data_IF_590562762591
#
_entry.id   IF_590562762591
#
_cell.length_a   1.000
_cell.length_b   1.000
_cell.length_c   1.000
_cell.angle_alpha   90.00
_cell.angle_beta   90.00
_cell.angle_gamma   90.00
#
_symmetry.space_group_name_H-M   'P 1'
#
loop_
_entity.id
_entity.type
_entity.pdbx_description
1 polymer ?
#
# COMPACT_ATOMS: atom_id res chain seq x y z
N UNK A 1 -30.35 -12.95 83.08
CA UNK A 1 -31.22 -12.81 82.47
C UNK A 1 -30.82 -12.33 80.95
N UNK A 2 -30.96 -13.29 80.09
CA UNK A 2 -30.03 -12.67 78.96
C UNK A 2 -31.62 -11.73 77.94
N UNK A 3 -30.68 -10.76 77.13
CA UNK A 3 -30.77 -10.01 76.04
C UNK A 3 -30.78 -10.77 75.10
N UNK A 4 -31.47 -10.69 73.67
CA UNK A 4 -30.86 -11.22 72.73
C UNK A 4 -30.63 -10.00 71.20
N UNK A 5 -29.40 -10.01 71.20
CA UNK A 5 -28.85 -9.31 69.79
C UNK A 5 -29.74 -9.92 68.12
N UNK A 6 -30.24 -8.84 67.60
CA UNK A 6 -30.86 -8.56 66.58
C UNK A 6 -29.78 -8.05 65.74
N UNK A 7 -29.04 -8.62 64.67
CA UNK A 7 -28.38 -8.22 63.43
C UNK A 7 -29.43 -8.02 62.35
N UNK A 8 -29.16 -6.76 62.46
CA UNK A 8 -29.71 -6.37 60.92
C UNK A 8 -28.65 -6.52 59.86
N UNK A 9 -28.73 -7.13 58.67
CA UNK A 9 -28.05 -7.29 57.89
C UNK A 9 -28.31 -6.32 56.72
N UNK A 10 -27.69 -5.34 56.18
CA UNK A 10 -27.79 -4.33 55.47
C UNK A 10 -26.96 -5.30 53.99
N UNK A 11 -28.23 -5.89 53.15
CA UNK A 11 -27.36 -6.01 51.82
C UNK A 11 -27.32 -4.98 51.06
N UNK A 12 -25.71 -4.85 50.99
CA UNK A 12 -25.06 -3.90 49.65
C UNK A 12 -25.03 -4.42 48.39
N UNK A 13 -26.21 -3.96 47.81
CA UNK A 13 -25.93 -4.09 46.03
C UNK A 13 -24.95 -3.52 45.56
N UNK A 14 -23.80 -4.41 45.06
CA UNK A 14 -22.94 -3.54 44.80
C UNK A 14 -23.32 -3.52 43.04
N UNK A 15 -24.04 -1.97 42.55
CA UNK A 15 -23.85 -1.88 41.43
C UNK A 15 -22.54 -1.58 40.52
N UNK A 16 -22.18 -2.63 39.44
CA UNK A 16 -20.51 -2.76 38.85
C UNK A 16 -21.49 -1.81 37.58
N UNK A 17 -20.42 -0.92 37.48
CA UNK A 17 -20.47 0.17 36.18
C UNK A 17 -19.79 -0.71 35.18
N UNK A 18 -20.79 -1.02 34.06
CA UNK A 18 -20.79 -1.81 32.92
C UNK A 18 -19.37 -0.28 32.32
N UNK A 19 -18.53 -0.33 32.10
CA UNK A 19 -17.40 0.30 31.72
C UNK A 19 -17.79 -0.42 30.08
N UNK A 20 -18.46 0.32 29.16
CA UNK A 20 -18.50 0.21 28.02
C UNK A 20 -17.56 0.39 27.31
N UNK A 21 -16.61 -0.37 26.92
CA UNK A 21 -15.29 -0.52 26.48
C UNK A 21 -15.66 -0.16 24.85
N UNK A 22 -16.07 1.07 24.15
CA UNK A 22 -15.92 1.22 22.90
C UNK A 22 -14.75 1.14 22.61
N UNK A 23 -14.61 0.17 21.78
CA UNK A 23 -13.26 -0.57 21.02
C UNK A 23 -13.52 0.65 19.63
N UNK A 24 -13.09 1.86 19.76
CA UNK A 24 -12.85 2.72 18.80
C UNK A 24 -11.96 1.56 17.67
N UNK A 25 -12.26 1.52 16.62
CA UNK A 25 -11.77 0.59 15.57
C UNK A 25 -10.63 1.15 14.87
N UNK A 26 -9.78 1.11 15.42
CA UNK A 26 -8.16 2.08 14.87
C UNK A 26 -8.71 1.86 13.18
N UNK A 27 -8.65 2.59 12.37
CA UNK A 27 -8.66 3.03 11.15
C UNK A 27 -7.44 2.11 10.71
N UNK A 28 -8.04 0.59 9.91
CA UNK A 28 -6.96 -0.54 8.97
C UNK A 28 -5.87 0.86 8.41
N UNK A 29 -4.08 0.81 8.53
CA UNK A 29 -3.81 1.34 7.51
C UNK A 29 -4.17 1.19 6.26
N UNK A 30 -4.60 1.91 5.05
CA UNK A 30 -4.54 1.55 3.38
C UNK A 30 -3.77 0.86 3.27
N UNK A 31 -3.47 -0.34 2.45
CA UNK A 31 -2.79 -1.10 1.58
C UNK A 31 -2.61 -0.18 0.28
N UNK A 32 -1.71 0.09 -0.06
CA UNK A 32 -1.14 0.33 -1.60
C UNK A 32 -2.19 -0.58 -2.50
N UNK A 33 -1.80 -0.33 -3.91
CA UNK A 33 -2.85 -1.12 -4.53
C UNK A 33 -2.85 -2.31 -4.01
N UNK A 34 -3.67 -2.75 -3.50
CA UNK A 34 -3.72 -4.67 -2.94
C UNK A 34 -2.46 -5.30 -3.56
N UNK A 35 -2.62 -6.23 -3.07
CA UNK A 35 -1.39 -7.19 -3.55
C UNK A 35 -1.56 -7.77 -5.39
N UNK A 36 -2.81 -8.04 -5.62
CA UNK A 36 -2.47 -7.86 -6.58
C UNK A 36 -2.13 -6.74 -8.12
N UNK A 37 -2.57 -5.31 -7.41
CA UNK A 37 -1.91 -4.34 -8.28
C UNK A 37 -0.07 -4.32 -8.40
N UNK A 38 0.15 -4.69 -7.42
CA UNK A 38 2.08 -4.40 -7.16
C UNK A 38 2.34 -6.13 -8.18
N UNK A 39 1.67 -6.46 -7.60
CA UNK A 39 2.03 -8.32 -8.37
C UNK A 39 1.94 -8.36 -10.18
N UNK A 40 0.63 -7.16 -10.67
CA UNK A 40 0.50 -7.09 -11.83
C UNK A 40 1.37 -6.23 -12.68
N UNK A 41 1.82 -4.71 -11.79
CA UNK A 41 3.12 -3.60 -12.20
C UNK A 41 4.40 -4.87 -12.02
N UNK A 42 4.64 -5.67 -11.41
CA UNK A 42 5.89 -6.62 -11.17
C UNK A 42 5.98 -7.25 -12.57
N UNK A 43 4.58 -8.09 -12.89
CA UNK A 43 4.72 -8.79 -13.95
C UNK A 43 5.13 -8.21 -15.00
N UNK A 44 4.15 -6.52 -15.22
CA UNK A 44 4.75 -5.71 -16.64
C UNK A 44 5.86 -5.57 -16.18
N UNK A 45 6.35 -5.26 -15.56
CA UNK A 45 7.89 -4.96 -15.42
C UNK A 45 9.20 -5.85 -15.94
N UNK A 46 8.56 -7.44 -14.92
CA UNK A 46 9.52 -8.07 -15.76
C UNK A 46 9.62 -8.47 -17.32
N UNK A 47 8.79 -8.76 -17.95
CA UNK A 47 8.26 -8.51 -19.21
C UNK A 47 9.56 -7.64 -20.25
N UNK A 48 9.70 -6.54 -19.62
CA UNK A 48 10.64 -5.26 -20.25
C UNK A 48 11.84 -5.23 -19.95
N UNK A 49 12.02 -5.99 -19.12
CA UNK A 49 13.43 -6.26 -18.26
C UNK A 49 14.19 -6.98 -19.28
N UNK A 50 15.78 -6.84 -19.42
CA UNK A 50 16.11 -7.29 -20.41
C UNK A 50 17.77 -8.34 -19.80
N UNK A 51 17.81 -9.21 -20.40
CA UNK A 51 18.04 -10.56 -19.61
C UNK A 51 19.45 -10.44 -18.80
N UNK A 52 20.13 -9.44 -18.78
CA UNK A 52 21.06 -9.20 -17.97
C UNK A 52 20.33 -8.70 -15.99
N UNK A 53 19.13 -7.56 -15.93
CA UNK A 53 18.61 -6.90 -15.15
C UNK A 53 18.03 -8.30 -15.07
N UNK A 54 17.19 -9.20 -15.24
CA UNK A 54 16.44 -10.70 -14.92
C UNK A 54 17.50 -11.12 -14.38
N UNK A 55 18.40 -11.35 -14.76
CA UNK A 55 19.51 -12.37 -14.13
C UNK A 55 20.28 -11.80 -12.76
N UNK A 56 20.68 -10.19 -12.56
CA UNK A 56 20.44 -9.79 -11.31
C UNK A 56 19.56 -9.49 -10.62
N UNK A 57 18.50 -9.28 -10.72
CA UNK A 57 17.42 -9.38 -10.07
C UNK A 57 17.19 -10.61 -9.14
N UNK A 58 17.22 -11.68 -10.27
CA UNK A 58 17.21 -13.18 -8.86
C UNK A 58 18.66 -13.18 -8.37
N UNK A 59 19.60 -12.54 -8.77
CA UNK A 59 20.90 -12.76 -7.56
C UNK A 59 20.20 -11.95 -6.35
N UNK A 60 19.85 -10.71 -6.41
CA UNK A 60 19.55 -10.34 -5.29
C UNK A 60 18.36 -10.67 -4.76
N UNK A 61 17.13 -10.81 -5.00
CA UNK A 61 16.32 -11.62 -4.48
C UNK A 61 16.69 -12.86 -3.74
N UNK A 62 17.47 -13.77 -3.76
CA UNK A 62 17.86 -15.22 -3.21
C UNK A 62 18.60 -14.40 -1.98
N UNK A 63 19.26 -13.43 -1.73
CA UNK A 63 19.65 -12.77 -0.53
C UNK A 63 18.70 -12.17 0.31
N UNK A 64 17.36 -12.12 -0.19
CA UNK A 64 16.26 -11.42 1.16
C UNK A 64 15.75 -13.11 1.95
N UNK A 65 16.12 -12.05 2.77
CA UNK A 65 15.75 -13.61 4.04
C UNK A 65 14.66 -13.72 4.91
N UNK A 66 14.06 -14.98 5.43
CA UNK A 66 13.01 -14.98 5.97
C UNK A 66 13.50 -13.88 7.28
N UNK A 67 12.30 -13.09 7.81
CA UNK A 67 13.20 -12.11 9.20
C UNK A 67 12.29 -12.63 10.22
N UNK A 68 12.75 -12.33 11.14
CA UNK A 68 11.97 -13.26 12.83
C UNK A 68 11.12 -11.99 13.41
N UNK A 69 10.46 -11.45 13.72
CA UNK A 69 9.75 -10.48 14.49
C UNK A 69 10.24 -10.80 15.82
N UNK A 70 11.11 -10.35 16.90
CA UNK A 70 11.65 -10.68 18.00
C UNK A 70 10.63 -10.15 18.87
N UNK A 71 9.67 -9.37 18.97
CA UNK A 71 8.05 -9.14 19.64
C UNK A 71 7.47 -10.19 19.61
N UNK A 72 7.21 -10.76 18.26
CA UNK A 72 6.10 -11.74 18.17
C UNK A 72 6.81 -13.20 17.69
N UNK A 73 5.98 -14.00 17.34
CA UNK A 73 6.35 -15.88 16.80
C UNK A 73 6.14 -15.68 15.01
N UNK A 74 5.66 -14.27 14.34
CA UNK A 74 5.52 -14.79 13.67
C UNK A 74 7.03 -14.13 12.74
N UNK A 75 6.85 -14.33 11.46
CA UNK A 75 7.92 -14.25 10.83
C UNK A 75 7.28 -13.57 9.37
N UNK A 76 8.52 -12.51 8.79
CA UNK A 76 8.08 -11.98 7.47
C UNK A 76 9.15 -12.84 6.71
N UNK A 77 8.02 -13.55 5.16
CA UNK A 77 8.79 -14.94 4.26
C UNK A 77 9.89 -14.20 3.53
N UNK A 78 11.20 -14.68 3.54
CA UNK A 78 12.31 -14.51 2.69
C UNK A 78 11.98 -15.24 1.23
N UNK A 79 13.03 -14.95 0.71
CA UNK A 79 13.80 -15.52 -0.80
C UNK A 79 12.81 -17.55 -0.43
N UNK A 80 13.40 -18.13 0.27
CA UNK A 80 13.18 -19.43 0.73
C UNK A 80 11.50 -19.80 0.48
N UNK A 81 10.89 -19.33 2.26
CA UNK A 81 9.43 -18.95 1.85
C UNK A 81 8.98 -18.92 0.53
N UNK A 82 9.43 -18.07 -0.29
CA UNK A 82 8.99 -17.50 -1.38
C UNK A 82 8.58 -19.09 -2.86
N UNK A 83 9.88 -19.61 -2.38
CA UNK A 83 10.60 -20.75 -3.01
C UNK A 83 9.18 -22.03 -2.73
N UNK A 84 9.28 -22.26 -1.82
CA UNK A 84 8.28 -23.57 -0.90
C UNK A 84 6.97 -23.03 -1.07
N UNK A 85 6.47 -21.85 -1.38
CA UNK A 85 4.79 -21.52 -2.00
C UNK A 85 4.77 -21.37 -3.38
N UNK A 86 5.82 -21.63 -4.49
CA UNK A 86 5.57 -22.11 -6.08
C UNK A 86 4.92 -23.19 -6.01
N UNK A 87 3.61 -23.03 -7.05
CA UNK A 87 3.03 -24.16 -7.63
C UNK A 87 3.91 -25.24 -8.09
N UNK A 88 3.93 -26.47 -7.97
CA UNK A 88 4.81 -27.52 -8.92
C UNK A 88 4.92 -27.49 -10.21
N UNK A 89 5.71 -28.00 -10.85
CA UNK A 89 5.62 -28.13 -12.58
C UNK A 89 6.36 -26.33 -13.06
N UNK A 90 5.95 -25.26 -12.79
CA UNK A 90 6.23 -24.22 -13.32
C UNK A 90 8.12 -24.16 -13.87
N UNK A 91 8.14 -23.90 -15.20
CA UNK A 91 9.47 -23.99 -15.24
C UNK A 91 10.43 -23.01 -14.90
N UNK A 92 11.50 -22.77 -14.86
CA UNK A 92 12.67 -21.72 -14.73
C UNK A 92 11.96 -20.64 -14.23
N UNK A 93 11.73 -19.93 -16.06
CA UNK A 93 11.72 -18.43 -16.27
C UNK A 93 10.07 -17.83 -15.64
N UNK A 94 9.18 -19.39 -15.46
CA UNK A 94 8.08 -18.77 -14.29
C UNK A 94 8.05 -18.76 -13.14
N UNK A 95 9.26 -19.72 -12.16
CA UNK A 95 9.53 -19.43 -11.05
C UNK A 95 10.18 -18.19 -10.71
N UNK A 96 11.42 -17.77 -11.61
CA UNK A 96 11.66 -16.73 -11.54
C UNK A 96 10.50 -15.11 -11.16
N UNK A 97 9.46 -15.19 -12.31
CA UNK A 97 8.50 -14.16 -12.56
C UNK A 97 8.18 -14.28 -11.08
N UNK A 98 7.54 -15.43 -10.76
CA UNK A 98 6.75 -15.25 -9.48
C UNK A 98 7.61 -15.01 -8.74
N UNK A 99 8.19 -15.14 -8.11
CA UNK A 99 9.63 -14.59 -7.22
C UNK A 99 9.76 -13.17 -7.30
N UNK A 100 9.77 -12.57 -8.27
CA UNK A 100 9.59 -11.41 -8.65
C UNK A 100 8.57 -10.46 -8.10
N UNK A 101 7.55 -11.33 -8.36
CA UNK A 101 5.78 -10.89 -8.58
C UNK A 101 5.47 -10.70 -6.81
N UNK A 102 6.11 -11.78 -6.17
CA UNK A 102 6.14 -11.94 -4.52
C UNK A 102 6.90 -11.00 -3.84
N UNK A 103 8.48 -10.54 -4.49
CA UNK A 103 9.03 -9.46 -3.77
C UNK A 103 8.00 -8.27 -3.93
N UNK A 104 7.39 -7.71 -5.13
CA UNK A 104 6.32 -6.49 -4.69
C UNK A 104 5.35 -6.37 -3.96
N UNK A 105 5.19 -7.15 -3.06
CA UNK A 105 4.45 -7.21 -2.08
C UNK A 105 5.35 -7.03 -0.66
N UNK A 106 6.03 -7.92 -0.56
CA UNK A 106 7.24 -7.75 0.40
C UNK A 106 7.03 -6.23 1.58
N UNK A 107 7.08 -4.98 1.24
CA UNK A 107 6.97 -3.65 2.12
C UNK A 107 5.66 -3.91 3.00
N UNK A 108 4.37 -4.62 2.56
CA UNK A 108 3.31 -4.37 3.61
C UNK A 108 3.52 -5.41 3.86
N UNK A 109 4.53 -6.53 3.59
CA UNK A 109 4.04 -7.59 4.60
C UNK A 109 5.10 -7.56 5.97
N UNK A 110 6.09 -6.47 5.60
CA UNK A 110 6.45 -5.54 7.19
C UNK A 110 6.04 -4.75 7.71
N UNK A 111 5.24 -3.86 6.90
CA UNK A 111 4.45 -2.88 7.42
C UNK A 111 2.91 -3.52 8.94
N UNK A 112 3.01 -5.00 8.42
CA UNK A 112 2.02 -5.41 9.57
C UNK A 112 2.29 -6.10 10.65
N UNK A 113 3.65 -6.71 9.98
CA UNK A 113 4.20 -8.17 10.91
C UNK A 113 5.25 -7.31 11.69
N UNK A 114 6.20 -6.79 11.57
CA UNK A 114 7.22 -5.92 12.14
C UNK A 114 7.14 -4.90 13.35
N UNK A 115 8.24 -4.30 13.95
CA UNK A 115 7.51 -3.23 14.92
C UNK A 115 7.23 -1.58 14.14
N UNK A 116 5.89 -1.49 13.92
CA UNK A 116 5.52 -0.41 13.95
C UNK A 116 6.15 0.66 13.99
N UNK A 117 6.62 1.68 13.33
CA UNK A 117 6.97 2.73 12.99
C UNK A 117 5.78 3.59 12.57
N UNK A 118 5.87 4.79 13.40
CA UNK A 118 5.15 5.84 12.73
C UNK A 118 4.61 5.86 11.41
N UNK A 119 3.78 6.25 10.60
CA UNK A 119 3.03 6.33 9.30
C UNK A 119 3.12 7.57 9.41
N UNK A 120 3.78 8.41 10.26
CA UNK A 120 4.17 9.70 9.75
C UNK A 120 5.77 10.25 10.13
N UNK A 121 6.24 10.89 9.07
CA UNK A 121 7.66 10.77 9.32
C UNK A 121 7.84 12.02 10.55
N UNK A 122 9.33 11.02 11.43
CA UNK A 122 9.63 12.01 12.17
C UNK A 122 9.67 13.53 11.91
N UNK A 123 9.66 14.39 12.61
CA UNK A 123 9.63 16.13 12.98
C UNK A 123 10.93 16.39 12.15
N UNK A 124 11.94 15.88 12.43
CA UNK A 124 12.95 16.21 12.19
C UNK A 124 14.00 15.33 10.83
N UNK A 125 13.04 14.65 9.86
CA UNK A 125 13.71 13.72 9.33
C UNK A 125 14.15 14.69 8.23
N UNK A 126 15.11 14.41 7.62
CA UNK A 126 15.34 14.59 6.37
C UNK A 126 15.59 13.94 4.85
N UNK A 127 15.54 13.74 3.98
CA UNK A 127 15.83 12.74 3.20
C UNK A 127 17.40 11.71 3.92
N UNK A 128 16.92 10.93 4.17
CA UNK A 128 17.64 9.34 4.48
C UNK A 128 18.56 9.10 3.83
N UNK A 129 20.20 9.96 3.69
CA UNK A 129 21.19 9.25 3.30
C UNK A 129 21.55 7.87 3.42
N UNK A 130 20.68 7.27 4.44
CA UNK A 130 21.02 5.91 4.72
C UNK A 130 19.86 5.26 4.80
N UNK A 131 19.29 4.49 3.67
CA UNK A 131 18.88 3.17 3.92
C UNK A 131 19.16 2.03 4.40
N UNK A 132 18.42 2.02 5.58
CA UNK A 132 18.97 0.76 6.43
C UNK A 132 18.84 -0.27 5.88
N UNK A 133 19.78 -1.25 5.64
CA UNK A 133 19.20 -2.63 5.45
C UNK A 133 18.69 -3.15 6.15
N UNK A 134 18.70 -4.95 5.97
CA UNK A 134 18.08 -5.38 7.31
C UNK A 134 18.18 -5.66 8.67
N UNK A 135 19.21 -4.68 9.18
CA UNK A 135 19.23 -4.70 10.74
C UNK A 135 18.48 -3.42 11.01
N UNK A 136 17.60 -2.70 10.07
CA UNK A 136 16.29 -2.06 10.62
C UNK A 136 15.54 -3.15 10.98
N UNK A 137 14.75 -2.35 12.01
CA UNK A 137 13.80 -3.39 12.10
C UNK A 137 12.25 -2.35 11.94
N UNK A 138 12.38 -1.23 11.27
CA UNK A 138 11.17 -0.36 11.14
C UNK A 138 10.26 -1.00 10.49
N UNK A 139 9.02 -0.41 10.40
CA UNK A 139 8.43 -1.00 9.10
C UNK A 139 8.11 0.25 7.89
N UNK A 140 8.51 1.53 8.40
CA UNK A 140 9.06 2.51 7.14
C UNK A 140 7.54 2.76 6.47
N UNK A 141 5.99 2.94 7.42
CA UNK A 141 4.95 3.18 6.98
C UNK A 141 4.71 4.27 6.22
N UNK A 142 5.52 5.67 6.62
CA UNK A 142 5.70 6.15 5.82
C UNK A 142 6.00 6.59 4.39
N UNK A 143 7.10 5.92 3.84
CA UNK A 143 7.45 5.73 2.92
C UNK A 143 6.65 5.64 1.91
N UNK A 144 5.44 4.42 1.79
CA UNK A 144 4.37 4.32 0.99
C UNK A 144 3.23 5.36 0.23
N UNK A 145 3.95 6.65 0.89
CA UNK A 145 2.67 8.37 0.73
C UNK A 145 3.85 8.82 0.48
N UNK A 146 2.83 9.82 -0.16
CA UNK A 146 3.54 11.40 -0.61
C UNK A 146 3.23 12.28 0.17
N UNK A 147 1.90 11.92 0.12
CA UNK A 147 0.75 13.31 0.70
C UNK A 147 1.02 14.29 0.55
N UNK A 148 1.08 14.75 -0.72
CA UNK A 148 0.89 16.38 -0.89
C UNK A 148 -0.09 16.79 -1.00
N UNK A 149 -0.09 17.72 -0.46
CA UNK A 149 -1.68 18.09 0.28
C UNK A 149 -2.27 19.09 -0.97
N UNK A 150 -3.85 18.82 -0.63
CA UNK A 150 -4.34 20.19 -1.18
C UNK A 150 -5.83 20.27 -0.58
N UNK A 151 -6.34 21.71 -0.57
CA UNK A 151 -7.49 21.96 -0.09
C UNK A 151 -8.88 21.91 -1.06
N UNK A 152 -10.13 21.46 -0.05
CA UNK A 152 -11.48 21.93 -0.90
C UNK A 152 -12.15 22.69 -0.66
N UNK A 153 -11.36 23.45 0.53
CA UNK A 153 -11.80 24.57 0.92
C UNK A 153 -10.91 25.59 1.04
N UNK A 154 -11.18 26.61 1.82
CA UNK A 154 -9.96 27.55 2.64
C UNK A 154 -8.98 27.04 3.70
N UNK A 155 -8.95 25.68 3.99
CA UNK A 155 -7.86 25.10 4.84
C UNK A 155 -6.63 25.41 4.74
N UNK A 156 -5.70 25.76 5.58
CA UNK A 156 -3.91 25.84 5.09
C UNK A 156 -3.90 24.20 5.25
N UNK A 157 -2.74 24.25 3.58
CA UNK A 157 -2.21 22.96 3.12
C UNK A 157 -1.05 23.10 3.76
N UNK A 158 -0.46 22.21 4.54
CA UNK A 158 1.05 22.43 4.78
C UNK A 158 2.16 21.45 3.70
N UNK A 159 3.31 21.97 4.30
CA UNK A 159 4.29 21.39 3.41
C UNK A 159 4.51 19.78 3.62
N UNK A 160 4.27 18.92 1.86
CA UNK A 160 4.53 18.06 1.66
C UNK A 160 5.68 17.46 2.70
N UNK A 161 5.31 16.91 3.42
CA UNK A 161 6.40 15.99 4.49
C UNK A 161 7.49 14.85 3.99
N UNK A 162 8.48 14.92 4.73
CA UNK A 162 9.79 14.24 4.20
C UNK A 162 9.95 13.44 5.36
N UNK A 163 11.11 11.65 5.09
CA UNK A 163 11.02 11.70 3.88
C UNK A 163 9.52 10.75 3.50
N UNK A 164 9.50 10.55 1.99
CA UNK A 164 8.07 9.69 1.47
C UNK A 164 8.48 8.86 0.63
N UNK A 165 7.33 8.58 -0.38
CA UNK A 165 7.78 7.33 -1.55
C UNK A 165 9.13 8.25 -2.55
N UNK A 166 8.67 9.45 -2.95
CA UNK A 166 9.20 10.00 -3.79
C UNK A 166 11.14 10.14 -3.79
N UNK A 167 11.11 10.49 -2.09
CA UNK A 167 12.18 10.59 -1.55
C UNK A 167 13.20 10.02 -1.48
N UNK A 168 12.17 8.40 -1.13
CA UNK A 168 12.90 7.34 -0.93
C UNK A 168 13.25 5.98 -2.47
N UNK A 169 12.40 6.53 -2.89
CA UNK A 169 12.54 5.90 -4.52
C UNK A 169 13.70 6.42 -5.27
N UNK A 170 13.91 7.73 -4.77
CA UNK A 170 15.49 8.68 -5.47
C UNK A 170 16.80 8.08 -4.66
N UNK A 171 16.51 7.93 -3.86
CA UNK A 171 17.80 7.29 -2.50
C UNK A 171 17.52 6.15 -2.75
N UNK A 172 16.94 4.91 -3.01
CA UNK A 172 17.03 3.63 -2.83
C UNK A 172 17.47 3.17 -4.47
N UNK A 173 16.64 4.19 -5.79
CA UNK A 173 17.91 4.11 -6.98
C UNK A 173 19.10 4.83 -7.00
N UNK A 174 19.31 5.53 -6.54
CA UNK A 174 20.93 5.99 -6.27
C UNK A 174 22.06 4.43 -5.50
N UNK A 175 21.14 3.98 -4.51
CA UNK A 175 21.76 3.30 -3.64
C UNK A 175 22.08 1.65 -4.89
N UNK A 176 20.67 1.22 -5.27
CA UNK A 176 21.27 -0.02 -6.03
C UNK A 176 22.04 0.11 -7.31
N UNK A 177 22.37 1.51 -7.61
CA UNK A 177 23.00 2.01 -8.72
C UNK A 177 24.86 1.73 -7.95
N UNK A 178 24.87 1.63 -6.86
CA UNK A 178 26.23 2.46 -6.12
C UNK A 178 27.12 0.54 -5.94
N UNK A 179 28.23 0.76 -5.45
CA UNK A 179 29.45 -0.19 -5.16
C UNK A 179 28.63 -0.72 -3.66
N UNK A 180 27.64 -0.62 -2.99
CA UNK A 180 27.27 -1.22 -2.03
C UNK A 180 27.08 -2.81 -1.59
N UNK A 181 26.44 -3.41 -1.01
CA UNK A 181 26.45 -4.95 -1.19
C UNK A 181 25.94 -5.15 -1.25
N UNK A 182 25.98 -6.31 -2.29
CA UNK A 182 24.41 -7.08 -2.57
C UNK A 182 23.24 -7.44 -1.44
N UNK A 183 23.30 -7.41 -0.33
CA UNK A 183 22.31 -7.55 0.54
C UNK A 183 21.65 -6.73 1.03
N UNK A 184 22.57 -5.45 0.88
CA UNK A 184 21.87 -3.62 1.15
C UNK A 184 21.01 -3.86 -0.33
N UNK A 185 21.86 -4.25 -1.37
CA UNK A 185 20.94 -4.27 -2.76
C UNK A 185 19.63 -4.71 -3.24
N UNK A 186 19.36 -6.17 -2.32
CA UNK A 186 18.37 -6.92 -2.12
C UNK A 186 17.17 -6.52 -1.42
N UNK A 187 17.47 -5.60 -0.46
CA UNK A 187 16.45 -5.06 0.73
C UNK A 187 16.09 -3.85 -0.32
N UNK A 188 17.06 -2.86 -0.93
CA UNK A 188 16.54 -1.50 -1.72
C UNK A 188 15.54 -2.19 -3.17
N UNK A 189 15.95 -3.07 -3.66
CA UNK A 189 15.02 -3.61 -4.55
C UNK A 189 13.55 -4.19 -4.05
N UNK A 190 13.41 -4.96 -3.15
CA UNK A 190 12.20 -4.72 -2.44
C UNK A 190 10.83 -3.29 -2.43
N UNK A 191 12.09 -2.69 -1.85
CA UNK A 191 11.37 -1.58 -1.50
C UNK A 191 11.05 -0.72 -2.62
N UNK A 192 11.88 -0.57 -3.84
CA UNK A 192 11.75 0.11 -5.16
C UNK A 192 10.68 -0.74 -5.79
N UNK A 193 10.28 -2.34 -6.32
CA UNK A 193 9.48 -2.95 -6.44
C UNK A 193 8.17 -2.71 -6.37
N UNK A 194 8.17 -1.93 -4.81
CA UNK A 194 6.71 -1.84 -4.46
C UNK A 194 6.16 0.23 -4.26
N UNK A 195 7.65 0.47 -4.23
CA UNK A 195 7.22 2.00 -4.10
C UNK A 195 6.86 2.63 -5.40
N UNK A 196 7.07 2.16 -6.36
CA UNK A 196 7.66 2.36 -8.00
C UNK A 196 5.28 1.90 -7.99
N UNK A 197 4.85 1.34 -7.50
CA UNK A 197 3.41 1.02 -7.44
C UNK A 197 2.44 2.07 -6.66
N UNK A 198 3.07 2.19 -5.42
CA UNK A 198 2.74 2.89 -4.30
C UNK A 198 2.76 4.71 -4.79
N UNK A 199 3.33 5.33 -5.36
CA UNK A 199 3.11 6.63 -5.94
C UNK A 199 2.29 6.91 -7.17
N UNK A 200 2.37 5.58 -8.01
CA UNK A 200 1.52 5.64 -9.25
C UNK A 200 -0.48 5.25 -8.74
N UNK A 201 -0.50 5.11 -7.42
CA UNK A 201 -1.83 5.51 -6.76
C UNK A 201 -2.11 6.75 -5.84
N UNK A 202 -3.04 6.80 -6.99
CA UNK A 202 -3.41 8.46 -6.64
C UNK A 202 -3.74 9.04 -5.63
N UNK A 203 -4.43 8.12 -4.34
CA UNK A 203 -4.55 8.35 -3.07
C UNK A 203 -3.45 8.25 -1.91
N UNK A 204 -2.44 7.44 -2.41
CA UNK A 204 -1.16 7.19 -1.61
C UNK A 204 0.26 8.73 -2.59
N UNK A 205 -0.18 9.43 -3.76
CA UNK A 205 0.35 10.75 -3.71
C UNK A 205 -0.11 11.68 -3.09
N UNK A 206 -1.69 12.21 -2.15
CA UNK A 206 -2.29 12.53 -2.15
C UNK A 206 -2.78 12.97 -0.64
N UNK A 207 -2.81 14.21 -0.15
CA UNK A 207 -3.79 14.50 0.94
C UNK A 207 -5.07 15.48 1.09
N UNK A 208 -6.23 15.28 1.15
CA UNK A 208 -7.08 16.46 0.79
C UNK A 208 -7.42 17.23 2.17
N UNK A 209 -7.51 18.74 2.44
CA UNK A 209 -7.23 19.23 3.70
C UNK A 209 -9.22 19.75 3.47
N UNK A 210 -9.95 19.31 4.63
CA UNK A 210 -10.95 20.15 4.66
C UNK A 210 -10.97 20.83 6.43
N UNK A 211 -11.46 21.90 6.56
CA UNK A 211 -11.86 22.59 7.46
C UNK A 211 -9.99 21.98 8.41
N UNK A 212 -9.21 22.90 7.92
CA UNK A 212 -7.78 22.27 8.47
C UNK A 212 -7.26 20.81 8.83
N UNK A 213 -8.15 19.83 8.56
CA UNK A 213 -7.79 18.49 8.83
C UNK A 213 -7.59 17.71 7.41
N UNK A 214 -6.63 16.83 7.29
CA UNK A 214 -6.23 16.24 6.23
C UNK A 214 -6.85 14.56 6.34
N UNK A 215 -7.33 14.44 5.31
CA UNK A 215 -8.19 13.30 5.22
C UNK A 215 -7.16 11.75 5.20
N UNK A 216 -6.17 12.00 5.34
CA UNK A 216 -5.21 10.76 4.96
C UNK A 216 -5.25 9.42 3.82
N UNK A 217 -5.10 10.87 2.76
CA UNK A 217 -5.21 9.84 1.50
C UNK A 217 -6.57 9.48 1.50
N UNK A 218 -7.76 9.92 2.42
CA UNK A 218 -8.97 9.11 1.22
C UNK A 218 -9.07 8.11 2.43
N UNK A 219 -8.41 8.13 3.79
CA UNK A 219 -8.65 6.79 4.65
C UNK A 219 -10.11 7.46 5.50
N UNK A 220 -10.33 8.62 5.82
CA UNK A 220 -11.22 9.24 6.78
C UNK A 220 -12.59 9.26 6.02
N UNK A 221 -12.37 9.60 4.28
CA UNK A 221 -14.03 9.32 3.47
C UNK A 221 -14.48 8.14 3.32
N UNK A 222 -15.40 8.30 4.02
CA UNK A 222 -16.43 7.26 4.25
C UNK A 222 -17.45 6.61 2.95
N UNK A 223 -17.44 5.66 2.40
CA UNK A 223 -17.94 5.54 1.09
C UNK A 223 -18.72 4.48 1.33
N UNK A 224 -19.93 3.97 0.52
CA UNK A 224 -20.99 3.12 0.35
C UNK A 224 -21.02 2.32 -0.94
N UNK A 225 -21.00 1.50 -1.01
CA UNK A 225 -21.11 0.77 -2.66
C UNK A 225 -22.55 0.11 -2.60
N UNK A 226 -23.29 0.07 -3.66
CA UNK A 226 -24.66 -0.10 -4.37
C UNK A 226 -24.41 -1.96 -4.22
N UNK A 227 -25.00 -2.86 -4.00
CA UNK A 227 -25.01 -4.25 -4.01
C UNK A 227 -24.68 -4.85 -5.17
N UNK A 228 -25.11 -4.25 -5.89
CA UNK A 228 -24.54 -4.57 -7.30
C UNK A 228 -22.56 -4.42 -7.57
N UNK A 229 -22.73 -3.52 -7.27
CA UNK A 229 -20.67 -3.16 -7.19
C UNK A 229 -20.19 -3.83 -6.28
N UNK A 230 -20.37 -4.02 -5.15
CA UNK A 230 -20.21 -4.75 -3.83
C UNK A 230 -20.24 -6.27 -4.43
N UNK A 231 -20.65 -6.90 -5.36
CA UNK A 231 -20.81 -7.82 -5.38
C UNK A 231 -19.52 -8.25 -6.86
N UNK A 232 -19.56 -7.24 -7.54
CA UNK A 232 -18.68 -7.21 -8.90
C UNK A 232 -16.63 -7.28 -7.57
N UNK A 233 -16.97 -6.49 -6.18
CA UNK A 233 -15.80 -6.62 -5.94
C UNK A 233 -15.55 -8.02 -4.81
N UNK A 234 -16.97 -7.95 -4.20
CA UNK A 234 -16.63 -9.71 -3.70
C UNK A 234 -16.35 -10.65 -4.21
N UNK A 235 -16.29 -10.83 -5.65
CA UNK A 235 -15.98 -11.53 -6.71
C UNK A 235 -14.83 -12.15 -6.86
N UNK A 236 -14.13 -11.10 -6.63
CA UNK A 236 -12.84 -10.62 -6.44
C UNK A 236 -11.86 -10.16 -5.47
N UNK A 237 -12.51 -10.23 -4.62
CA UNK A 237 -11.67 -9.96 -3.30
C UNK A 237 -12.01 -11.55 -2.51
N UNK A 238 -10.85 -11.38 -1.21
CA UNK A 238 -10.66 -12.70 0.02
C UNK A 238 -11.73 -12.10 0.93
N UNK A 239 -12.26 -10.74 1.04
CA UNK A 239 -12.50 -9.76 2.07
C UNK A 239 -13.78 -8.76 1.79
N UNK A 240 -14.23 -8.29 2.52
CA UNK A 240 -15.79 -7.85 2.42
C UNK A 240 -15.02 -6.26 1.72
N UNK A 241 -16.27 -5.83 0.93
CA UNK A 241 -16.20 -4.71 0.20
C UNK A 241 -15.82 -3.30 0.96
N UNK A 242 -14.63 -2.67 0.41
CA UNK A 242 -14.10 -1.66 1.38
C UNK A 242 -15.59 -0.62 1.42
N UNK A 243 -14.86 0.38 2.66
CA UNK A 243 -15.82 1.16 3.19
C UNK A 243 -15.51 2.61 2.78
N UNK A 244 -14.19 2.83 2.70
CA UNK A 244 -13.60 3.88 2.91
C UNK A 244 -13.25 4.25 1.15
N UNK A 245 -12.87 5.00 0.92
CA UNK A 245 -12.17 6.09 -0.74
C UNK A 245 -10.93 5.40 -0.39
N UNK A 246 -10.05 5.51 0.50
CA UNK A 246 -8.68 4.96 -0.45
C UNK A 246 -8.56 3.24 -0.48
N UNK A 247 -9.13 2.48 0.35
CA UNK A 247 -9.43 1.08 0.39
C UNK A 247 -10.09 1.02 -0.75
N UNK A 248 -10.73 1.50 -1.32
CA UNK A 248 -11.46 1.36 -2.84
C UNK A 248 -10.74 1.22 -4.01
N UNK A 249 -9.67 2.50 -3.87
CA UNK A 249 -8.89 2.42 -5.25
C UNK A 249 -7.71 1.46 -4.98
N UNK A 250 -7.43 0.89 -3.93
CA UNK A 250 -6.16 -0.23 -3.46
C UNK A 250 -7.36 -1.48 -3.99
N UNK A 251 -8.31 -1.57 -3.76
CA UNK A 251 -9.08 -2.62 -4.37
C UNK A 251 -9.26 -2.79 -5.80
N UNK A 252 -9.27 -1.86 -6.42
CA UNK A 252 -9.38 -1.92 -7.83
C UNK A 252 -9.20 -2.95 -8.35
N UNK A 253 -7.59 -3.32 -8.60
CA UNK A 253 -7.13 -3.96 -9.37
C UNK A 253 -8.05 -5.49 -9.00
N UNK A 254 -8.48 -5.71 -7.94
CA UNK A 254 -9.25 -6.88 -7.71
C UNK A 254 -7.95 -7.46 -6.23
N UNK A 255 -8.38 -7.90 -5.06
CA UNK A 255 -7.34 -8.34 -4.16
C UNK A 255 -7.47 -10.12 -4.87
N UNK A 256 -6.35 -10.22 -5.33
CA UNK A 256 -6.02 -11.80 -5.50
C UNK A 256 -6.36 -12.40 -3.47
N UNK A 257 -6.25 -13.80 -3.73
CA UNK A 257 -6.25 -15.31 -2.84
C UNK A 257 -4.41 -15.07 -2.21
N UNK A 258 -4.29 -14.69 -1.01
CA UNK A 258 -2.75 -14.89 -0.61
C UNK A 258 -2.22 -16.60 -1.39
N UNK A 259 -1.18 -16.61 -1.98
CA UNK A 259 -1.08 -17.33 -2.76
C UNK A 259 -2.25 -18.70 -2.92
N UNK A 260 -2.67 -18.62 -3.91
CA UNK A 260 -2.36 -18.75 -5.35
C UNK A 260 -2.87 -17.52 -6.29
N UNK A 261 -2.89 -16.35 -5.70
CA UNK A 261 -3.16 -15.42 -6.59
C UNK A 261 -2.42 -14.79 -7.75
N UNK A 262 -1.32 -14.86 -7.52
CA UNK A 262 -0.33 -14.95 -9.20
C UNK A 262 -1.07 -15.06 -10.14
N UNK A 263 -1.49 -16.33 -10.46
CA UNK A 263 -2.36 -16.62 -12.05
C UNK A 263 -3.48 -15.22 -12.26
N UNK A 264 -4.18 -14.71 -11.24
CA UNK A 264 -5.26 -13.90 -11.21
C UNK A 264 -4.44 -12.49 -11.77
N UNK A 265 -3.38 -11.95 -10.76
CA UNK A 265 -2.86 -10.71 -11.58
C UNK A 265 -1.94 -10.71 -12.35
N UNK A 266 -1.11 -12.00 -13.05
CA UNK A 266 -0.78 -12.07 -14.41
C UNK A 266 -2.15 -11.70 -15.65
N UNK A 267 -3.37 -12.71 -15.29
CA UNK A 267 -4.60 -12.37 -15.82
C UNK A 267 -5.41 -10.77 -16.41
N UNK A 268 -5.02 -10.59 -14.89
CA UNK A 268 -5.12 -8.83 -14.92
C UNK A 268 -4.43 -7.76 -15.89
N UNK A 269 -3.06 -8.24 -15.47
CA UNK A 269 -2.18 -7.63 -16.47
C UNK A 269 -1.91 -8.05 -17.65
N UNK A 270 -1.93 -9.07 -18.29
CA UNK A 270 -2.10 -9.08 -19.59
C UNK A 270 -3.10 -8.66 -20.25
N UNK A 271 -4.26 -8.29 -19.41
CA UNK A 271 -5.34 -7.49 -19.76
C UNK A 271 -5.24 -6.15 -20.36
N UNK A 272 -4.57 -5.64 -20.08
CA UNK A 272 -3.81 -4.13 -19.69
C UNK A 272 -2.99 -3.24 -20.91
N UNK A 273 -3.46 -2.33 -21.67
CA UNK A 273 -2.84 -1.60 -23.00
C UNK A 273 -1.63 -1.30 -22.24
N UNK A 274 -0.25 -1.63 -23.13
CA UNK A 274 0.31 -1.12 -22.59
C UNK A 274 0.78 0.37 -22.52
N UNK A 275 1.45 0.95 -21.67
CA UNK A 275 1.54 2.46 -21.30
C UNK A 275 2.07 3.20 -22.99
N UNK A 276 1.42 3.94 -23.37
CA UNK A 276 1.95 4.97 -24.35
C UNK A 276 3.17 5.93 -23.66
N UNK A 277 2.53 6.83 -23.51
CA UNK A 277 3.26 8.12 -22.94
C UNK A 277 3.64 8.13 -21.30
N UNK A 278 4.70 8.58 -20.91
CA UNK A 278 5.07 9.16 -19.81
C UNK A 278 6.28 8.33 -19.09
N UNK A 279 6.50 7.05 -20.40
CA UNK A 279 7.36 6.30 -19.48
C UNK A 279 9.07 6.49 -19.51
N UNK A 280 9.05 7.87 -20.07
CA UNK A 280 10.68 8.03 -20.30
C UNK A 280 10.98 9.31 -19.15
N UNK A 281 9.83 9.24 -18.61
CA UNK A 281 10.41 10.46 -16.97
C UNK A 281 10.80 9.74 -15.81
N UNK A 282 11.51 10.12 -15.76
CA UNK A 282 11.98 8.94 -14.47
C UNK A 282 12.60 9.84 -13.21
N UNK A 283 11.43 10.70 -13.03
CA UNK A 283 11.52 12.01 -11.45
C UNK A 283 10.51 11.57 -10.99
N UNK A 284 10.38 10.90 -9.45
CA UNK A 284 9.73 10.15 -8.64
C UNK A 284 8.51 11.10 -8.40
N UNK A 285 9.40 12.60 -8.21
CA UNK A 285 8.40 14.11 -8.07
C UNK A 285 7.33 14.30 -9.09
N UNK A 286 7.62 14.35 -10.31
CA UNK A 286 6.68 13.94 -11.55
C UNK A 286 5.78 13.12 -10.86
N UNK A 287 5.94 12.20 -10.72
CA UNK A 287 4.87 10.90 -10.59
C UNK A 287 4.38 10.77 -9.60
N UNK A 288 4.42 11.56 -8.35
CA UNK A 288 3.66 12.32 -7.47
C UNK A 288 2.74 12.93 -7.69
N UNK A 289 3.42 13.78 -8.67
CA UNK A 289 2.90 15.72 -9.20
C UNK A 289 1.16 14.75 -10.18
N UNK A 290 2.00 13.69 -10.77
CA UNK A 290 0.47 12.85 -11.65
C UNK A 290 -0.02 12.57 -11.19
N UNK A 291 0.07 11.52 -9.64
CA UNK A 291 -1.05 11.22 -8.81
C UNK A 291 -2.00 12.04 -8.07
N UNK A 292 -1.00 13.15 -7.66
CA UNK A 292 -2.09 14.61 -7.00
C UNK A 292 -3.07 14.82 -8.13
N UNK A 293 -2.38 15.10 -9.29
CA UNK A 293 -3.30 15.60 -10.60
C UNK A 293 -4.73 14.94 -10.79
N UNK A 294 -4.57 13.50 -10.68
CA UNK A 294 -5.19 12.18 -11.04
C UNK A 294 -6.31 12.04 -10.02
N UNK A 295 -5.87 12.43 -8.39
CA UNK A 295 -6.53 12.39 -7.46
C UNK A 295 -7.96 13.60 -7.75
N UNK A 296 -6.89 14.73 -7.51
CA UNK A 296 -8.04 15.83 -7.92
C UNK A 296 -9.08 15.67 -8.77
N UNK A 297 -8.94 15.24 -9.90
CA UNK A 297 -9.79 15.03 -11.09
C UNK A 297 -10.83 14.16 -11.27
N UNK A 298 -10.24 12.72 -10.50
CA UNK A 298 -11.05 11.37 -10.93
C UNK A 298 -11.28 11.49 -9.60
N UNK A 299 -10.74 10.83 -7.90
CA UNK A 299 -10.52 10.49 -7.12
C UNK A 299 -11.74 11.00 -6.27
N UNK A 300 -11.67 12.31 -6.12
CA UNK A 300 -12.13 13.28 -5.43
C UNK A 300 -13.38 14.12 -6.69
N UNK A 301 -14.06 13.30 -7.55
CA UNK A 301 -14.68 13.45 -8.28
C UNK A 301 -15.91 13.49 -7.34
N UNK A 302 -17.44 14.34 -8.14
CA UNK A 302 -18.87 13.68 -7.51
C UNK A 302 -18.93 12.02 -7.85
N UNK A 303 -19.48 10.81 -6.68
CA UNK A 303 -20.34 11.61 -5.82
C UNK A 303 -19.18 11.83 -4.78
N UNK A 304 -17.86 12.05 -4.96
CA UNK A 304 -17.35 12.24 -3.56
C UNK A 304 -17.54 13.74 -3.04
N UNK A 305 -17.71 14.69 -1.88
CA UNK A 305 -17.31 15.92 -1.76
C UNK A 305 -16.44 16.01 -0.88
N UNK A 306 -16.51 17.78 -0.35
CA UNK A 306 -15.46 18.56 0.23
C UNK A 306 -14.60 17.99 1.61
N UNK A 307 -15.72 17.21 2.35
CA UNK A 307 -15.05 16.78 3.42
C UNK A 307 -15.42 15.09 3.78
N UNK A 308 -15.08 14.31 4.81
CA UNK A 308 -14.88 13.23 4.72
C UNK A 308 -16.61 12.78 4.76
N UNK A 309 -17.42 13.20 4.72
CA UNK A 309 -19.06 12.78 5.21
C UNK A 309 -19.51 13.87 3.81
N UNK A 310 -20.48 13.37 3.30
CA UNK A 310 -21.92 14.07 2.87
C UNK A 310 -22.44 15.10 3.77
N UNK A 311 -22.93 16.07 3.62
CA UNK A 311 -23.46 16.74 4.41
C UNK A 311 -24.84 17.02 4.90
N UNK A 312 -25.62 15.47 4.41
CA UNK A 312 -26.23 14.67 4.78
C UNK A 312 -26.05 13.47 4.79
N UNK A 313 -26.25 12.32 5.34
CA UNK A 313 -25.85 10.65 5.55
C UNK A 313 -24.64 11.04 6.12
N UNK A 314 -24.12 9.28 5.91
CA UNK A 314 -22.95 8.69 6.71
C UNK A 314 -21.44 8.48 5.94
N UNK A 315 -21.80 8.49 4.72
CA UNK A 315 -21.12 7.91 3.45
C UNK A 315 -21.43 8.24 2.41
N UNK A 316 -20.63 8.83 1.32
CA UNK A 316 -20.67 8.96 -0.17
C UNK A 316 -21.40 7.60 -0.41
N UNK A 317 -22.36 7.76 -1.37
CA UNK A 317 -22.77 6.56 -2.58
C UNK A 317 -22.36 6.62 -3.69
N UNK A 318 -21.74 5.28 -4.13
CA UNK A 318 -20.10 5.10 -5.27
C UNK A 318 -21.39 4.96 -6.66
N UNK A 319 -21.34 5.36 -7.26
CA UNK A 319 -21.92 5.17 -8.64
C UNK A 319 -21.50 4.52 -9.95
N UNK A 320 -21.95 3.70 -10.48
CA UNK A 320 -20.82 2.61 -11.49
C UNK A 320 -20.38 3.61 -13.00
N UNK A 321 -20.46 4.84 -13.47
CA UNK A 321 -19.87 5.59 -13.56
C UNK A 321 -18.15 6.23 -13.10
N UNK A 322 -18.72 6.33 -11.56
CA UNK A 322 -17.16 6.66 -10.75
C UNK A 322 -16.31 5.18 -10.66
N UNK A 323 -16.94 3.97 -10.81
CA UNK A 323 -16.53 2.81 -10.69
C UNK A 323 -15.61 2.75 -12.37
N UNK A 324 -16.21 2.99 -13.07
CA UNK A 324 -16.07 3.16 -14.56
C UNK A 324 -14.73 3.45 -14.52
N UNK A 325 -14.47 5.15 -14.26
CA UNK A 325 -13.84 5.86 -14.55
C UNK A 325 -12.71 5.34 -13.09
N UNK A 326 -12.67 5.24 -12.15
CA UNK A 326 -11.59 4.78 -11.18
C UNK A 326 -10.96 3.48 -12.06
N UNK A 327 -11.60 2.30 -12.06
CA UNK A 327 -11.13 1.44 -12.68
C UNK A 327 -10.11 1.55 -14.04
N UNK A 328 -10.61 2.15 -15.30
CA UNK A 328 -9.81 2.83 -16.08
C UNK A 328 -8.19 3.16 -15.59
N UNK A 329 -8.47 4.95 -14.93
CA UNK A 329 -7.52 5.28 -14.17
C UNK A 329 -6.13 4.22 -13.29
N UNK A 330 -6.92 3.53 -12.69
CA UNK A 330 -5.97 2.41 -12.11
C UNK A 330 -5.16 1.62 -12.65
N UNK A 331 -5.92 0.92 -13.88
CA UNK A 331 -5.59 -0.10 -15.41
C UNK A 331 -3.87 1.05 -15.83
N UNK A 332 -4.52 2.38 -16.25
CA UNK A 332 -3.68 3.07 -17.42
C UNK A 332 -2.23 3.40 -15.96
N UNK A 333 -2.44 3.58 -14.64
CA UNK A 333 -1.30 4.07 -13.78
C UNK A 333 -0.84 2.61 -13.61
N UNK A 334 -1.32 1.65 -13.10
CA UNK A 334 -0.30 0.18 -12.91
C UNK A 334 0.39 -0.24 -14.24
N UNK A 335 -0.30 0.39 -15.58
CA UNK A 335 0.58 0.15 -16.79
C UNK A 335 1.51 0.84 -17.12
N UNK A 336 2.05 1.73 -16.62
CA UNK A 336 2.82 2.97 -16.18
C UNK A 336 3.87 2.69 -15.50
N UNK A 337 3.88 2.36 -14.25
CA UNK A 337 3.99 2.01 -13.32
C UNK A 337 5.15 0.71 -13.27
N UNK A 338 4.48 -0.32 -14.33
CA UNK A 338 5.11 -1.63 -14.37
C UNK A 338 6.29 -1.07 -15.46
N UNK A 339 6.01 -0.41 -16.51
CA UNK A 339 7.27 0.13 -17.94
C UNK A 339 8.12 0.76 -17.00
N UNK A 340 7.67 2.30 -16.31
CA UNK A 340 8.41 2.90 -15.20
C UNK A 340 9.40 1.98 -14.06
N UNK A 341 9.38 1.12 -14.04
CA UNK A 341 9.85 -0.08 -13.05
C UNK A 341 10.83 -0.44 -14.24
N UNK A 342 10.72 -1.61 -14.68
CA UNK A 342 11.22 -1.72 -15.47
C UNK A 342 12.07 -0.88 -16.32
N UNK A 343 12.30 0.57 -17.06
CA UNK A 343 13.44 1.37 -17.11
C UNK A 343 14.27 1.72 -16.18
N UNK A 344 13.67 1.80 -14.84
CA UNK A 344 14.60 1.87 -13.45
C UNK A 344 15.52 0.68 -13.51
N UNK A 345 14.73 -0.24 -13.47
CA UNK A 345 15.65 -1.57 -12.89
C UNK A 345 16.86 -1.86 -13.98
N UNK A 346 16.63 -1.54 -15.45
CA UNK A 346 17.08 -2.24 -16.62
C UNK A 346 18.38 -0.65 -16.45
N UNK A 347 18.33 0.38 -16.18
CA UNK A 347 19.26 1.84 -16.53
C UNK A 347 20.33 1.12 -14.81
N UNK A 348 19.72 0.84 -13.63
CA UNK A 348 20.39 0.71 -12.53
C UNK A 348 20.95 -0.72 -11.93
N UNK A 349 20.75 -1.42 -12.39
CA UNK A 349 21.44 -2.60 -12.18
C UNK A 349 21.47 -3.59 -13.50
N UNK A 350 22.83 -3.70 -13.59
CA UNK A 350 23.84 -3.85 -14.52
C UNK A 350 24.90 -4.42 -13.99
#
# INVERSE_FOLDING_TARGET
MKLPDVYARLSRSAVLPWLLVLAVAAPQPGWAWGNTGHEAIAYIAWQQLNANTQKRVMQLLMLVPTLHNPANTKSIPGYSDWVADLPAGLSQDEQNLYLFMRAATWPDTIKHEWLKDSDTPPADSGPTDTIVGFSDTASHGYWHFVDAGFASDNSTVPATPVPNAATEIAALRSAIASSEADLLKAYELVWIEHLVGDIHQPLHGTVRFYQDKGDEGGNTVKIKMPTAMKKQFEGTLSKSAPSELHAFWDDLPGEGQPAPALPFAVTFAKALPAAQDGVSDTDPNDWASESLTLAKKDAYRKPIGKGPTPPKGSSYAMTQAYYDTAMQDAKDRIALAGARLAKLLNENLQ
#
